data_IF_896449836354
#
_entry.id   IF_896449836354
#
_cell.length_a   1.000
_cell.length_b   1.000
_cell.length_c   1.000
_cell.angle_alpha   90.00
_cell.angle_beta   90.00
_cell.angle_gamma   90.00
#
_symmetry.space_group_name_H-M   'P 1'
#
loop_
_entity.id
_entity.type
_entity.pdbx_description
1 polymer ?
#
# COMPACT_ATOMS: atom_id res chain seq x y z
N UNK A 1 -11.69 8.34 -3.23
CA UNK A 1 -10.88 7.70 -3.53
C UNK A 1 -9.42 8.98 -4.11
N UNK A 2 -8.74 9.01 -3.94
CA UNK A 2 -7.67 10.30 -4.37
C UNK A 2 -6.86 9.64 -5.91
N UNK A 3 -7.25 10.06 -6.87
CA UNK A 3 -6.63 9.40 -8.22
C UNK A 3 -5.11 10.24 -8.29
N UNK A 4 -4.26 10.02 -9.09
CA UNK A 4 -2.99 10.21 -9.78
C UNK A 4 -1.97 9.16 -10.31
N UNK A 5 -1.05 9.67 -10.84
CA UNK A 5 -0.18 9.43 -11.68
C UNK A 5 1.12 8.05 -10.64
N UNK A 6 1.60 7.26 -11.81
CA UNK A 6 2.62 6.66 -11.24
C UNK A 6 3.65 7.63 -10.63
N UNK A 7 4.01 8.16 -10.91
CA UNK A 7 4.83 9.51 -10.48
C UNK A 7 4.20 10.50 -9.65
N UNK A 8 3.75 10.96 -9.78
CA UNK A 8 2.90 11.44 -8.42
C UNK A 8 2.70 10.51 -7.33
N UNK A 9 2.33 9.89 -7.43
CA UNK A 9 2.53 8.52 -6.09
C UNK A 9 3.51 8.44 -5.67
N UNK A 10 4.25 8.04 -6.16
CA UNK A 10 6.16 7.71 -5.66
C UNK A 10 6.32 9.13 -5.10
N UNK A 11 6.05 9.91 -5.73
CA UNK A 11 7.03 11.52 -5.41
C UNK A 11 5.73 11.36 -4.11
N UNK A 12 4.44 11.35 -3.59
CA UNK A 12 4.30 11.69 -2.14
C UNK A 12 4.65 10.54 -1.38
N UNK A 13 4.81 9.45 -2.07
CA UNK A 13 5.91 8.16 -0.92
C UNK A 13 6.79 8.65 -0.40
N UNK A 14 8.10 9.23 -1.36
CA UNK A 14 9.25 9.73 -0.96
C UNK A 14 8.95 11.12 0.14
N UNK A 15 8.22 12.00 -0.23
CA UNK A 15 7.82 13.16 0.48
C UNK A 15 7.49 12.93 2.07
N UNK A 16 6.34 11.66 2.48
CA UNK A 16 6.23 11.22 3.62
C UNK A 16 7.38 10.27 4.22
N UNK A 17 7.65 9.56 3.78
CA UNK A 17 8.65 8.45 3.80
C UNK A 17 10.08 8.60 3.69
N UNK A 18 10.64 9.23 2.84
CA UNK A 18 11.71 9.17 2.14
C UNK A 18 12.26 8.12 1.20
N UNK A 19 13.16 8.16 0.73
CA UNK A 19 13.61 7.41 -0.68
C UNK A 19 13.72 6.08 -0.53
N UNK A 20 13.85 5.60 0.91
CA UNK A 20 13.93 4.35 1.28
C UNK A 20 12.34 3.48 1.31
N UNK A 21 11.71 2.91 -0.18
CA UNK A 21 10.54 1.86 -0.09
C UNK A 21 10.27 1.52 1.11
N UNK A 22 11.73 0.74 1.65
CA UNK A 22 11.30 -0.23 2.84
C UNK A 22 10.80 0.67 4.36
N UNK A 23 10.53 1.99 4.32
CA UNK A 23 10.06 2.79 5.54
C UNK A 23 8.71 3.25 4.77
N UNK A 24 8.36 2.86 3.84
CA UNK A 24 7.30 3.50 3.78
C UNK A 24 6.42 2.55 4.08
N UNK A 25 4.71 3.00 4.19
CA UNK A 25 3.55 2.38 5.25
C UNK A 25 2.59 2.68 4.49
N UNK A 26 1.80 1.56 4.42
CA UNK A 26 0.73 1.41 3.48
C UNK A 26 -0.69 0.74 4.78
N UNK A 27 -2.13 1.79 4.85
CA UNK A 27 -3.03 1.25 5.69
C UNK A 27 -3.84 0.35 4.76
N UNK A 28 -4.34 -0.68 5.72
CA UNK A 28 -4.85 -1.11 5.00
C UNK A 28 -6.97 -1.09 5.44
N UNK A 29 -7.68 -0.88 3.88
CA UNK A 29 -8.30 -0.39 4.24
C UNK A 29 -9.83 -1.33 5.27
N UNK A 30 -9.49 -2.61 5.38
CA UNK A 30 -9.84 -3.45 5.97
C UNK A 30 -10.04 -3.26 7.11
N UNK A 31 -8.75 -3.67 7.87
CA UNK A 31 -8.59 -3.76 9.41
C UNK A 31 -8.33 -2.28 9.55
N UNK A 32 -7.77 -1.24 8.89
CA UNK A 32 -6.82 -0.04 9.31
C UNK A 32 -5.70 -0.23 9.73
N UNK A 33 -4.80 -1.74 10.19
CA UNK A 33 -3.69 -1.96 9.77
C UNK A 33 -2.98 -1.29 9.01
N UNK A 34 -1.84 -0.30 10.33
CA UNK A 34 -0.40 0.18 9.50
C UNK A 34 0.60 -1.61 9.16
N UNK A 35 0.89 -1.54 7.66
CA UNK A 35 1.80 -2.33 7.45
C UNK A 35 2.91 -1.29 6.32
N UNK A 36 4.19 -1.66 6.98
CA UNK A 36 5.25 -1.19 6.68
C UNK A 36 6.21 -1.91 5.89
N UNK A 37 6.49 -1.44 4.57
CA UNK A 37 7.04 -2.28 3.21
C UNK A 37 7.81 -3.10 4.17
N UNK A 38 8.65 -3.24 4.64
CA UNK A 38 9.93 -3.78 5.71
C UNK A 38 9.44 -5.28 6.01
N UNK A 39 8.48 -4.93 6.64
CA UNK A 39 7.45 -6.29 6.86
C UNK A 39 7.15 -7.49 5.60
N UNK A 40 7.23 -7.01 4.59
CA UNK A 40 7.23 -8.01 3.78
C UNK A 40 8.69 -8.86 3.25
N UNK A 41 9.30 -8.45 3.57
CA UNK A 41 10.43 -8.80 2.96
C UNK A 41 10.76 -10.30 2.44
N UNK A 42 10.58 -10.97 3.83
CA UNK A 42 10.43 -12.36 3.91
C UNK A 42 9.44 -13.50 2.91
N UNK A 43 8.26 -12.22 2.94
CA UNK A 43 7.08 -12.99 2.25
C UNK A 43 6.61 -12.29 0.85
N UNK A 44 7.15 -11.66 0.29
CA UNK A 44 6.48 -11.37 -1.32
C UNK A 44 8.52 -10.91 -1.70
N UNK A 45 7.87 -11.24 -3.30
CA UNK A 45 9.11 -10.86 -4.32
C UNK A 45 9.35 -9.71 -4.46
N UNK A 46 8.24 -8.42 -4.21
CA UNK A 46 8.49 -7.29 -4.55
C UNK A 46 7.91 -6.25 -3.52
N UNK A 47 8.37 -5.13 -2.92
CA UNK A 47 8.20 -3.96 -2.00
C UNK A 47 6.37 -3.81 -2.20
N UNK A 48 6.58 -3.56 -3.93
CA UNK A 48 4.81 -2.82 -4.07
C UNK A 48 3.74 -3.86 -3.51
N UNK A 49 3.84 -5.18 -2.75
CA UNK A 49 2.99 -6.02 -2.01
C UNK A 49 2.22 -5.35 -0.96
N UNK A 50 3.00 -4.52 0.08
CA UNK A 50 2.92 -3.64 0.85
C UNK A 50 1.92 -2.73 0.43
N UNK A 51 1.83 -2.57 -0.90
CA UNK A 51 0.49 -1.21 -1.38
C UNK A 51 -0.82 -1.73 -1.56
N UNK A 52 -1.16 -3.40 -1.64
CA UNK A 52 -1.78 -3.89 -2.12
C UNK A 52 -2.69 -5.63 -1.76
N UNK A 53 -1.50 -5.54 -0.23
CA UNK A 53 -1.86 -6.49 0.61
C UNK A 53 -1.54 -6.11 1.97
N UNK A 54 -2.66 -6.67 3.06
CA UNK A 54 -2.52 -7.04 4.40
C UNK A 54 -1.48 -7.68 4.65
N UNK A 55 -0.48 -7.22 5.18
CA UNK A 55 0.86 -8.55 6.19
C UNK A 55 -0.19 -9.83 6.55
N UNK A 56 -1.16 -9.72 7.08
CA UNK A 56 -2.10 -10.58 8.03
C UNK A 56 -2.62 -12.14 6.99
N UNK A 57 -2.44 -11.49 5.22
CA UNK A 57 -2.80 -12.21 4.59
C UNK A 57 -1.28 -13.53 4.65
N UNK A 58 0.22 -13.19 4.84
CA UNK A 58 0.93 -14.10 5.54
C UNK A 58 1.15 -14.44 6.83
N UNK A 59 0.76 -13.27 7.65
CA UNK A 59 0.95 -13.72 9.24
C UNK A 59 -0.31 -13.65 9.59
N UNK A 60 -0.69 -14.88 10.00
CA UNK A 60 -2.16 -14.88 10.73
C UNK A 60 -2.64 -14.39 11.88
N UNK A 61 -1.62 -14.24 12.57
CA UNK A 61 -2.21 -13.74 13.82
C UNK A 61 -2.11 -12.17 13.93
N UNK A 62 -1.79 -11.23 12.65
CA UNK A 62 -1.77 -9.86 13.02
C UNK A 62 -2.61 -9.21 11.42
N UNK A 63 -3.27 -8.34 12.02
CA UNK A 63 -3.86 -7.52 11.04
C UNK A 63 -5.44 -8.64 10.10
N UNK A 64 -5.48 -9.03 8.78
CA UNK A 64 -6.40 -9.48 8.04
C UNK A 64 -5.94 -9.87 6.88
N UNK A 65 -6.64 -10.60 5.62
CA UNK A 65 -6.36 -11.30 5.02
C UNK A 65 -6.67 -10.76 4.13
N UNK A 66 -6.72 -9.19 3.56
CA UNK A 66 -7.42 -8.18 2.84
C UNK A 66 -6.32 -8.27 1.69
N UNK A 67 -6.83 -8.44 0.56
CA UNK A 67 -6.18 -7.37 -0.94
C UNK A 67 -6.81 -6.59 -1.44
N UNK A 68 -5.99 -5.35 -2.06
CA UNK A 68 -6.66 -4.47 -3.02
C UNK A 68 -7.30 -4.97 -4.10
N UNK A 69 -7.10 -6.01 -4.76
CA UNK A 69 -7.41 -6.97 -5.56
C UNK A 69 -8.67 -7.52 -5.57
N UNK A 70 -9.20 -7.79 -6.34
CA UNK A 70 -10.97 -8.87 -6.68
C UNK A 70 -12.16 -7.86 -6.58
N UNK A 71 -13.15 -8.37 -6.22
CA UNK A 71 -14.17 -8.03 -6.22
C UNK A 71 -14.48 -6.29 -5.57
N UNK A 72 -13.96 -6.10 -4.70
CA UNK A 72 -14.50 -4.78 -3.79
C UNK A 72 -12.80 -4.28 -3.92
N UNK A 73 -12.51 -4.50 -4.21
CA UNK A 73 -10.81 -3.57 -4.18
C UNK A 73 -10.16 -3.04 -3.03
N UNK A 74 -10.03 -2.03 -2.61
CA UNK A 74 -9.78 -1.10 -1.72
C UNK A 74 -11.01 -0.65 -1.02
N UNK A 75 -12.24 -1.07 -1.09
CA UNK A 75 -13.54 -0.92 -0.70
C UNK A 75 -13.83 0.82 -1.17
N UNK A 76 -13.46 1.74 -1.64
CA UNK A 76 -13.15 2.89 -1.89
C UNK A 76 -12.42 3.68 -0.78
N UNK A 77 -11.84 3.30 0.24
CA UNK A 77 -10.49 3.55 0.91
C UNK A 77 -9.39 3.98 0.59
N UNK A 78 -8.83 3.35 -0.32
CA UNK A 78 -7.84 3.41 -1.14
C UNK A 78 -7.46 4.67 -2.02
N UNK A 79 -6.58 4.76 -2.81
CA UNK A 79 -5.60 5.28 -4.13
C UNK A 79 -6.06 4.47 -5.03
N UNK A 80 -6.44 5.46 -6.32
CA UNK A 80 -6.38 5.07 -8.10
C UNK A 80 -4.98 5.73 -8.21
N UNK A 81 -4.08 4.53 -8.75
CA UNK A 81 -2.75 4.92 -9.57
C UNK A 81 -2.62 4.51 -10.76
N UNK A 82 -2.52 5.62 -11.64
CA UNK A 82 -2.71 5.86 -13.13
C UNK A 82 -1.71 5.44 -13.57
N UNK A 83 -1.15 3.90 -14.25
CA UNK A 83 -0.15 3.81 -14.61
C UNK A 83 0.50 4.35 -16.03
N UNK A 84 1.64 4.57 -16.40
CA UNK A 84 2.10 4.78 -18.00
C UNK A 84 1.43 4.45 -19.09
N UNK A 85 0.78 3.03 -19.38
CA UNK A 85 -0.31 2.71 -20.12
C UNK A 85 -1.89 3.16 -19.81
N UNK A 86 -1.90 3.94 -19.05
CA UNK A 86 -3.24 4.92 -19.02
C UNK A 86 -4.17 3.27 -17.59
N UNK A 87 -3.56 2.19 -17.85
CA UNK A 87 -4.48 1.57 -16.89
C UNK A 87 -4.59 1.75 -15.01
N UNK A 88 -5.68 1.52 -14.78
CA UNK A 88 -5.76 1.98 -13.43
C UNK A 88 -5.83 1.34 -11.94
N UNK A 89 -4.91 1.35 -11.39
CA UNK A 89 -4.98 0.36 -10.21
C UNK A 89 -5.33 0.65 -9.25
N UNK A 90 -5.94 0.04 -8.14
CA UNK A 90 -6.47 0.50 -6.81
C UNK A 90 -5.29 -0.14 -5.99
N UNK A 91 -4.71 0.81 -5.34
CA UNK A 91 -3.79 0.54 -4.09
C UNK A 91 -4.57 0.71 -2.53
N UNK A 92 -3.58 0.25 -1.32
CA UNK A 92 -3.98 1.28 -0.32
C UNK A 92 -3.90 2.44 -0.01
N UNK A 93 -4.48 3.18 0.81
CA UNK A 93 -4.07 4.59 0.96
C UNK A 93 -2.33 4.49 1.58
N UNK A 94 -2.06 5.66 1.94
CA UNK A 94 -0.37 5.58 2.40
C UNK A 94 -1.23 5.91 4.01
N UNK A 95 -0.04 5.20 4.90
CA UNK A 95 -0.39 5.17 6.39
C UNK A 95 0.12 6.10 7.05
N UNK A 96 0.34 6.37 8.57
CA UNK A 96 1.02 7.37 9.55
C UNK A 96 2.35 7.67 8.95
N UNK A 97 2.94 8.84 9.12
CA UNK A 97 4.53 8.95 9.47
C UNK A 97 4.87 8.12 10.26
N UNK A 98 6.03 7.22 10.35
CA UNK A 98 6.89 7.03 11.53
C UNK A 98 7.33 8.37 11.99
N UNK A 99 7.29 9.20 13.25
CA UNK A 99 7.84 9.74 13.68
C UNK A 99 9.17 9.69 13.04
N UNK A 100 9.84 11.04 12.03
CA UNK A 100 10.81 11.53 11.79
C UNK A 100 11.90 11.84 12.59
#
# INVERSE_FOLDING_TARGET
MIEQTLSEWKAEGVNRFGEDVYQHVFKCPKCGRENKVSEFKEYADSPDSAAVNCIGRYITEIGCNWAAYGLFGTMGKGRVVILPNEDKVEVFDFGGAYDK
#
